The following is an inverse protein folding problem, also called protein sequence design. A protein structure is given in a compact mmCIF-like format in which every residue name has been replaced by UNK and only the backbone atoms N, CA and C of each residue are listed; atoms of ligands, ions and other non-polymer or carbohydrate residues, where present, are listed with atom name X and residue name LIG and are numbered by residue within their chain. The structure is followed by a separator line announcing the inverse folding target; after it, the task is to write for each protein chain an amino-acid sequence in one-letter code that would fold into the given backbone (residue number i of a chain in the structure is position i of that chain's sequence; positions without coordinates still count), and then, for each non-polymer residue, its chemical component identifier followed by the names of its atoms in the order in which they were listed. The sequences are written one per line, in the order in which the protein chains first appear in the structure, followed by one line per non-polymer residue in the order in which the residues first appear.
data_IF_141385489892
#
_entry.id   IF_141385489892
#
_cell.length_a   1.000
_cell.length_b   1.000
_cell.length_c   1.000
_cell.angle_alpha   90.00
_cell.angle_beta   90.00
_cell.angle_gamma   90.00
#
_symmetry.space_group_name_H-M   'P 1'
#
loop_
_entity.id
_entity.type
_entity.pdbx_description
1 polymer ?
#
# COMPACT_ATOMS: atom_id res chain seq x y z
N UNK A 1 6.45 13.84 -8.35
CA UNK A 1 6.69 13.19 -7.64
C UNK A 1 8.20 12.56 -8.06
N UNK A 2 9.75 12.42 -7.39
CA UNK A 2 10.17 11.85 -7.70
C UNK A 2 10.23 10.01 -7.76
N UNK A 3 10.81 9.09 -8.69
CA UNK A 3 11.26 7.89 -8.35
C UNK A 3 9.91 7.31 -7.84
N UNK A 4 8.51 7.65 -8.62
CA UNK A 4 7.30 6.48 -8.78
C UNK A 4 6.71 6.85 -6.75
N UNK A 5 6.93 7.94 -6.43
CA UNK A 5 6.76 8.64 -4.97
C UNK A 5 6.87 7.28 -4.21
N UNK A 6 8.01 6.94 -4.36
CA UNK A 6 8.82 5.81 -3.38
C UNK A 6 8.73 6.61 -1.87
N UNK A 7 8.53 5.77 -0.88
CA UNK A 7 8.66 6.29 0.76
C UNK A 7 10.42 6.68 1.02
N UNK A 8 10.88 6.46 0.53
CA UNK A 8 12.79 7.23 0.42
C UNK A 8 12.45 8.71 0.37
N UNK A 9 12.00 9.29 -0.69
CA UNK A 9 12.06 10.44 -0.93
C UNK A 9 11.30 11.37 -0.27
N UNK A 10 10.43 11.07 0.79
CA UNK A 10 9.88 12.10 1.15
C UNK A 10 10.98 12.60 2.71
N UNK A 11 11.79 12.31 2.78
CA UNK A 11 13.24 12.40 3.50
C UNK A 11 13.82 13.91 3.12
N UNK A 12 12.95 14.35 1.70
CA UNK A 12 13.23 15.19 1.01
C UNK A 12 12.13 16.80 0.96
N UNK A 13 11.48 16.41 1.15
CA UNK A 13 9.83 16.48 0.76
C UNK A 13 10.14 18.02 1.43
N UNK A 14 9.46 19.29 1.14
CA UNK A 14 8.60 20.15 1.99
C UNK A 14 7.57 20.24 2.03
N UNK A 15 6.33 20.65 2.53
CA UNK A 15 4.98 20.90 2.49
C UNK A 15 5.23 22.19 1.68
N UNK A 16 3.83 22.01 0.49
CA UNK A 16 3.21 23.15 0.32
C UNK A 16 2.79 24.32 0.77
N UNK A 17 3.30 25.36 0.39
CA UNK A 17 1.99 26.51 1.15
C UNK A 17 0.91 26.71 0.63
N UNK A 18 0.16 24.86 1.09
CA UNK A 18 -1.30 25.10 0.21
C UNK A 18 -2.17 24.02 1.49
N UNK A 19 -3.69 24.61 1.59
CA UNK A 19 -4.31 24.14 2.00
C UNK A 19 -5.02 22.75 1.57
N UNK A 20 -5.41 21.49 1.74
CA UNK A 20 -6.16 20.92 1.79
C UNK A 20 -4.84 19.56 0.52
N UNK A 21 -4.18 19.47 0.68
CA UNK A 21 -3.00 18.50 0.48
C UNK A 21 -3.02 17.58 1.06
N UNK A 22 -3.34 16.26 -0.39
CA UNK A 22 -2.70 14.87 0.24
C UNK A 22 -1.63 14.50 -0.36
N UNK A 23 -0.65 13.86 0.42
CA UNK A 23 1.22 13.49 -0.27
C UNK A 23 0.54 12.09 -0.53
N UNK A 24 1.11 11.68 -1.66
CA UNK A 24 0.82 10.21 -1.51
C UNK A 24 1.92 9.54 -2.07
N UNK A 25 2.06 8.53 -1.63
CA UNK A 25 3.13 7.44 -1.46
C UNK A 25 2.83 6.39 -2.42
N UNK A 26 4.01 5.77 -2.98
CA UNK A 26 3.84 4.38 -3.53
C UNK A 26 4.80 3.06 -2.84
N UNK A 27 3.86 1.58 -2.70
CA UNK A 27 4.55 0.89 -1.98
C UNK A 27 4.24 -0.44 -2.50
N UNK A 28 5.44 -0.88 -3.35
CA UNK A 28 6.32 -1.95 -3.72
C UNK A 28 7.88 -2.17 -3.42
N UNK A 29 8.13 -2.28 -2.30
CA UNK A 29 8.98 -3.03 -1.59
C UNK A 29 8.90 -3.76 -0.93
N UNK A 30 10.44 -4.48 -1.34
CA UNK A 30 10.88 -4.93 -1.86
C UNK A 30 10.56 -5.61 -3.25
N UNK A 31 11.19 -4.30 -4.35
CA UNK A 31 10.37 -4.83 -5.91
C UNK A 31 10.88 -6.26 -6.25
N UNK A 32 12.17 -7.07 -6.22
CA UNK A 32 12.00 -7.93 -6.60
C UNK A 32 11.35 -9.32 -5.89
N UNK A 33 10.88 -9.37 -5.15
CA UNK A 33 9.63 -10.05 -4.38
C UNK A 33 8.22 -9.77 -5.12
N UNK A 34 7.92 -8.16 -5.49
CA UNK A 34 6.65 -7.83 -5.67
C UNK A 34 5.96 -7.53 -6.59
N UNK A 35 7.48 -7.91 -7.67
CA UNK A 35 7.49 -8.15 -8.83
C UNK A 35 7.78 -9.03 -9.57
N UNK A 36 8.20 -10.43 -8.45
CA UNK A 36 8.87 -11.81 -9.34
C UNK A 36 8.35 -12.14 -10.36
N UNK A 37 8.96 -12.34 -11.30
CA UNK A 37 9.10 -13.21 -12.71
C UNK A 37 7.92 -12.39 -13.05
N UNK A 38 7.77 -10.94 -13.31
CA UNK A 38 6.90 -10.25 -13.94
C UNK A 38 7.28 -10.07 -15.35
N UNK A 39 8.56 -9.71 -15.49
CA UNK A 39 9.95 -9.78 -16.39
C UNK A 39 10.51 -10.89 -16.28
N UNK A 40 11.03 -11.29 -17.97
CA UNK A 40 12.33 -12.44 -18.14
C UNK A 40 12.95 -12.51 -17.25
N UNK A 41 13.70 -11.42 -16.79
CA UNK A 41 14.99 -10.92 -15.99
C UNK A 41 14.95 -11.63 -14.08
N UNK A 42 13.14 -11.30 -14.15
CA UNK A 42 12.86 -11.42 -12.64
C UNK A 42 12.59 -13.02 -12.53
N UNK A 43 13.58 -13.53 -12.35
CA UNK A 43 13.05 -15.42 -12.32
C UNK A 43 13.08 -16.12 -10.85
N UNK A 44 13.78 -15.49 -10.22
CA UNK A 44 13.61 -15.91 -8.92
C UNK A 44 12.22 -15.78 -7.83
N UNK A 45 12.43 -16.93 -6.93
CA UNK A 45 11.44 -16.88 -6.68
C UNK A 45 11.56 -16.44 -4.89
N UNK A 46 11.29 -15.61 -4.06
CA UNK A 46 11.11 -15.05 -3.03
C UNK A 46 10.05 -15.38 -2.34
N UNK A 47 9.92 -15.39 -1.23
CA UNK A 47 9.04 -15.65 0.31
C UNK A 47 8.51 -14.95 1.00
N UNK A 48 7.38 -14.41 1.60
CA UNK A 48 7.57 -13.37 2.10
C UNK A 48 6.52 -14.01 3.45
N UNK A 49 6.77 -13.17 5.13
CA UNK A 49 8.55 -13.24 5.45
C UNK A 49 9.67 -13.46 4.87
N UNK A 50 10.84 -13.14 4.44
CA UNK A 50 11.61 -13.97 4.18
C UNK A 50 12.82 -13.00 3.76
N UNK A 51 14.05 -13.64 3.35
CA UNK A 51 15.59 -13.33 2.27
C UNK A 51 15.22 -12.32 1.05
N UNK A 52 14.73 -11.12 0.61
CA UNK A 52 14.94 -10.95 -0.43
C UNK A 52 16.30 -9.84 -0.81
N UNK A 53 17.41 -10.78 -2.13
CA UNK A 53 18.61 -9.98 -2.08
C UNK A 53 19.25 -9.78 -0.66
N UNK A 54 19.42 -10.84 -0.27
CA UNK A 54 20.28 -10.51 1.07
C UNK A 54 19.48 -9.95 2.57
N UNK A 55 18.33 -9.08 1.78
CA UNK A 55 17.67 -8.34 3.15
C UNK A 55 16.55 -8.81 4.09
N UNK A 56 16.54 -9.17 5.51
CA UNK A 56 15.73 -9.92 5.41
C UNK A 56 13.89 -8.96 5.81
N UNK A 57 13.41 -9.39 4.78
CA UNK A 57 11.80 -8.83 5.06
C UNK A 57 10.63 -9.14 5.74
N UNK A 58 9.92 -8.34 6.89
CA UNK A 58 8.90 -8.75 7.66
C UNK A 58 8.32 -7.11 7.77
N UNK A 59 7.27 -7.61 8.57
CA UNK A 59 6.86 -6.04 9.15
C UNK A 59 7.67 -5.30 9.49
N UNK A 60 8.55 -4.83 10.37
CA UNK A 60 9.35 -4.88 10.57
C UNK A 60 9.97 -3.81 9.72
N UNK A 61 10.17 -4.68 8.72
CA UNK A 61 11.39 -4.36 7.70
C UNK A 61 10.38 -3.53 6.58
N UNK A 62 9.08 -3.40 6.51
CA UNK A 62 8.00 -2.29 5.76
C UNK A 62 8.17 -1.02 6.82
N UNK A 63 7.99 -1.35 7.64
CA UNK A 63 8.04 -0.15 8.88
C UNK A 63 9.02 0.96 8.41
N UNK A 64 10.41 0.56 8.47
CA UNK A 64 11.36 0.78 8.09
C UNK A 64 11.76 1.77 6.95
N UNK A 65 10.52 1.03 5.94
CA UNK A 65 10.93 1.88 4.65
C UNK A 65 9.71 2.86 4.77
N UNK A 66 8.97 2.66 5.44
CA UNK A 66 7.74 3.82 5.54
C UNK A 66 8.44 4.69 6.56
N UNK A 67 9.33 4.30 7.46
CA UNK A 67 9.75 5.75 8.19
C UNK A 67 9.71 7.16 7.83
N UNK A 68 10.26 7.78 6.51
CA UNK A 68 10.67 8.71 6.34
C UNK A 68 9.30 9.65 6.00
N UNK A 69 8.13 8.66 5.63
CA UNK A 69 6.82 8.68 5.45
C UNK A 69 5.87 9.69 6.72
N UNK A 70 6.28 8.71 7.54
CA UNK A 70 5.81 8.64 9.10
C UNK A 70 6.15 9.64 9.67
N UNK A 71 7.46 9.71 9.43
CA UNK A 71 8.47 11.20 10.01
C UNK A 71 7.76 12.71 9.08
N UNK A 72 7.71 12.56 8.06
CA UNK A 72 6.93 13.99 7.10
C UNK A 72 5.66 13.97 7.82
N UNK A 73 4.76 13.06 7.81
CA UNK A 73 3.26 13.24 8.37
C UNK A 73 3.21 14.02 9.54
N UNK A 74 4.42 13.43 10.72
CA UNK A 74 4.38 13.37 11.97
C UNK A 74 4.74 15.07 12.47
N UNK A 75 5.59 15.46 11.28
CA UNK A 75 6.49 17.14 11.35
C UNK A 75 5.57 17.74 11.27
N UNK A 76 4.98 17.15 10.13
CA UNK A 76 3.80 18.59 8.84
C UNK A 76 2.22 18.13 9.65
N UNK A 77 2.05 17.59 10.03
CA UNK A 77 0.57 17.05 10.05
C UNK A 77 -0.24 16.71 9.08
N UNK A 78 0.93 16.43 7.77
CA UNK A 78 0.44 15.96 6.59
C UNK A 78 -0.75 14.61 6.42
N UNK A 79 -1.44 14.69 5.44
CA UNK A 79 -2.81 13.59 4.91
C UNK A 79 -1.72 13.13 4.06
N UNK A 80 -1.79 11.82 4.48
CA UNK A 80 -1.36 11.37 3.77
C UNK A 80 -1.89 9.57 2.85
N UNK A 81 -1.79 9.61 1.89
CA UNK A 81 -2.47 8.50 0.79
C UNK A 81 -1.59 7.35 0.51
N UNK A 82 -1.32 5.93 0.62
CA UNK A 82 -0.78 5.59 0.34
C UNK A 82 -2.17 4.69 -1.27
N UNK A 83 -1.60 5.34 -2.47
CA UNK A 83 -2.57 4.90 -4.04
C UNK A 83 -2.31 4.08 -4.58
N UNK A 84 -1.29 3.64 -4.20
CA UNK A 84 -0.03 2.31 -5.09
C UNK A 84 0.68 1.44 -4.10
N UNK A 85 0.09 0.02 -3.71
CA UNK A 85 0.89 -1.13 -3.25
C UNK A 85 -0.16 -2.35 -3.93
N UNK A 86 0.75 -3.29 -4.04
CA UNK A 86 0.16 -4.64 -4.47
C UNK A 86 1.49 -5.62 -4.79
N UNK A 87 1.40 -6.76 -4.54
CA UNK A 87 1.84 -7.88 -4.62
C UNK A 87 1.45 -8.58 -5.68
N UNK A 88 2.53 -8.94 -6.61
CA UNK A 88 2.57 -10.25 -7.73
C UNK A 88 1.56 -11.56 -7.05
N UNK A 89 -0.02 -12.26 -8.02
CA UNK A 89 -0.55 -12.64 -7.03
C UNK A 89 0.01 -14.04 -6.95
N UNK A 90 1.14 -14.57 -7.41
CA UNK A 90 1.83 -15.78 -6.99
C UNK A 90 3.26 -15.97 -6.64
N UNK A 91 3.19 -14.66 -5.71
CA UNK A 91 4.16 -14.60 -4.57
C UNK A 91 3.70 -15.18 -3.61
N UNK A 92 5.01 -16.02 -3.25
CA UNK A 92 4.51 -16.75 -1.92
C UNK A 92 4.38 -15.82 -0.73
N UNK A 93 3.05 -16.19 -0.22
CA UNK A 93 3.04 -15.10 1.45
C UNK A 93 2.69 -13.66 1.06
N UNK A 94 2.59 -13.38 -0.39
CA UNK A 94 1.51 -12.40 -0.84
C UNK A 94 0.44 -11.85 -0.30
N UNK A 95 -0.16 -12.79 0.53
CA UNK A 95 -1.31 -12.00 1.47
C UNK A 95 -0.93 -11.46 2.54
N UNK A 96 0.22 -11.80 3.54
CA UNK A 96 0.81 -11.69 4.81
C UNK A 96 1.61 -10.23 4.40
N UNK A 97 2.47 -10.26 3.33
CA UNK A 97 2.51 -8.97 3.02
C UNK A 97 1.56 -7.90 2.87
N UNK A 98 0.30 -8.22 2.27
CA UNK A 98 -0.60 -7.01 1.96
C UNK A 98 -1.09 -7.09 3.46
N UNK A 99 -0.65 -7.79 4.40
CA UNK A 99 -2.12 -7.55 5.47
C UNK A 99 -1.17 -7.32 6.83
N UNK A 100 0.18 -7.02 6.70
CA UNK A 100 0.91 -6.59 7.10
C UNK A 100 1.34 -5.08 7.29
N UNK A 101 1.55 -4.44 5.43
CA UNK A 101 1.25 -3.26 5.34
C UNK A 101 0.06 -2.72 4.94
N UNK A 102 -0.90 -3.54 5.06
CA UNK A 102 -2.28 -2.78 5.54
C UNK A 102 -2.48 -2.27 7.05
N UNK A 103 -1.96 -3.15 8.05
CA UNK A 103 -1.79 -2.92 9.47
C UNK A 103 -0.63 -1.81 9.70
N UNK A 104 0.41 -2.00 8.97
CA UNK A 104 0.89 -0.39 9.23
C UNK A 104 0.00 1.18 8.77
N UNK A 105 -0.30 0.87 7.34
CA UNK A 105 -1.52 2.24 7.51
C UNK A 105 -2.69 2.40 7.99
N UNK A 106 -3.02 1.37 8.82
CA UNK A 106 -4.15 1.21 9.69
C UNK A 106 -3.58 2.27 11.23
N UNK A 107 -3.01 1.63 11.15
CA UNK A 107 -1.82 2.68 12.27
C UNK A 107 -1.50 3.64 12.50
N UNK A 108 -1.04 3.91 11.32
CA UNK A 108 -0.73 5.34 11.31
C UNK A 108 -2.20 6.16 10.37
N UNK A 109 -3.04 5.62 9.93
CA UNK A 109 -4.16 6.72 9.80
C UNK A 109 -3.81 6.99 8.04
N UNK A 110 -3.28 5.89 7.71
CA UNK A 110 -3.38 6.50 6.15
C UNK A 110 -4.52 6.07 5.57
N UNK A 111 -5.12 7.19 4.40
CA UNK A 111 -6.00 6.16 3.33
C UNK A 111 -4.90 5.75 2.43
N UNK A 112 -5.74 4.47 1.80
CA UNK A 112 -5.16 3.38 0.96
C UNK A 112 -6.18 3.38 -0.25
N UNK A 113 -5.63 2.67 -1.39
CA UNK A 113 -6.39 2.42 -2.88
C UNK A 113 -5.30 0.87 -3.06
N UNK A 114 -6.09 -0.16 -3.56
CA UNK A 114 -5.31 -1.29 -3.26
C UNK A 114 -4.83 -1.17 -5.47
N UNK A 115 -3.99 -1.50 -6.06
CA UNK A 115 -3.36 -1.31 -7.27
C UNK A 115 -3.33 -2.90 -7.48
N UNK A 116 -4.06 -3.75 -8.39
CA UNK A 116 -5.47 -2.80 -9.29
C UNK A 116 -6.78 -3.58 -9.22
N UNK A 117 -7.71 -2.76 -9.76
CA UNK A 117 -8.47 -4.16 -9.78
C UNK A 117 -9.12 -4.11 -11.35
N UNK A 118 -9.00 -5.67 -11.47
CA UNK A 118 -8.90 -5.66 -12.98
C UNK A 118 -8.15 -5.03 -14.00
N UNK A 119 -7.04 -4.37 -13.73
CA UNK A 119 -6.58 -3.78 -14.61
C UNK A 119 -5.47 -4.46 -15.66
N UNK A 120 -4.93 -5.71 -14.73
CA UNK A 120 -3.78 -6.69 -14.74
C UNK A 120 -3.97 -8.32 -14.22
N UNK A 121 -4.08 -9.17 -14.89
CA UNK A 121 -4.16 -10.18 -14.07
C UNK A 121 -3.13 -10.66 -13.22
N UNK A 122 -1.74 -10.04 -13.19
CA UNK A 122 -0.67 -10.36 -11.87
C UNK A 122 -1.31 -9.98 -10.61
N UNK A 123 -1.80 -8.36 -10.80
CA UNK A 123 -2.50 -7.49 -9.62
C UNK A 123 -4.24 -8.25 -8.80
N UNK A 124 -4.45 -8.70 -9.78
CA UNK A 124 -6.62 -8.98 -9.60
C UNK A 124 -6.07 -10.07 -8.50
N UNK A 125 -7.32 -9.51 -7.60
CA UNK A 125 -7.58 -10.23 -6.05
C UNK A 125 -8.44 -11.30 -6.78
N UNK A 126 -9.04 -10.88 -7.80
CA UNK A 126 -10.15 -12.14 -8.31
C UNK A 126 -9.56 -13.59 -8.78
N UNK A 127 -8.65 -13.72 -8.97
CA UNK A 127 -7.73 -14.99 -9.11
C UNK A 127 -6.93 -15.63 -8.24
N UNK A 128 -6.71 -17.04 -7.99
CA UNK A 128 -6.03 -17.56 -7.11
C UNK A 128 -4.17 -17.14 -7.67
N UNK A 129 -3.50 -17.86 -6.53
CA UNK A 129 -1.96 -17.81 -6.71
C UNK A 129 -1.16 -18.56 -7.52
N UNK A 130 -1.45 -19.71 -8.57
CA UNK A 130 -1.12 -20.10 -9.77
C UNK A 130 -0.66 -19.14 -11.02
N UNK A 131 0.62 -19.91 -11.24
CA UNK A 131 1.63 -18.89 -11.99
C UNK A 131 0.89 -18.90 -13.48
N UNK A 132 0.18 -17.40 -13.75
CA UNK A 132 -0.61 -16.80 -14.81
C UNK A 132 -1.75 -17.80 -15.72
N UNK A 133 -2.01 -18.24 -14.69
CA UNK A 133 -3.49 -19.17 -14.79
C UNK A 133 -4.46 -18.27 -14.07
N UNK A 134 -5.32 -17.74 -15.09
CA UNK A 134 -6.98 -17.34 -15.20
C UNK A 134 -8.32 -17.86 -16.11
N UNK A 135 -7.82 -19.30 -15.77
CA UNK A 135 -9.01 -20.65 -16.17
C UNK A 135 -10.21 -20.40 -15.73
N UNK A 136 -9.73 -19.63 -14.15
CA UNK A 136 -11.15 -19.66 -12.74
C UNK A 136 -10.83 -18.86 -12.12
N UNK A 137 -12.16 -17.94 -11.41
CA UNK A 137 -11.85 -16.54 -10.34
C UNK A 137 -12.00 -17.35 -9.54
N UNK A 138 -11.26 -17.17 -8.51
CA UNK A 138 -10.96 -17.69 -6.69
C UNK A 138 -11.61 -17.04 -5.64
N UNK A 139 -13.18 -17.13 -5.70
CA UNK A 139 -13.98 -16.50 -4.71
C UNK A 139 -13.49 -16.60 -2.79
N UNK A 140 -12.48 -17.67 -2.87
CA UNK A 140 -11.82 -17.70 -1.38
C UNK A 140 -10.62 -17.06 -1.45
N UNK A 141 -10.20 -16.65 -2.49
CA UNK A 141 -8.39 -16.06 -2.03
C UNK A 141 -8.49 -15.17 -1.20
N UNK A 142 -7.19 -15.50 -0.10
CA UNK A 142 -7.10 -14.54 0.70
C UNK A 142 -6.81 -13.57 0.77
N UNK A 143 -6.04 -12.85 -0.29
CA UNK A 143 -6.17 -11.52 -0.74
C UNK A 143 -7.05 -10.57 -0.83
N UNK A 144 -8.14 -11.47 -1.27
CA UNK A 144 -9.53 -10.98 -1.58
C UNK A 144 -9.74 -10.64 -0.33
N UNK A 145 -10.47 -11.27 -0.15
CA UNK A 145 -10.88 -11.71 1.31
C UNK A 145 -10.40 -10.58 2.57
N UNK A 146 -8.83 -10.61 2.53
CA UNK A 146 -8.47 -9.65 3.48
C UNK A 146 -8.75 -8.04 2.70
N UNK A 147 -8.33 -7.89 1.72
CA UNK A 147 -8.75 -6.29 1.00
C UNK A 147 -10.51 -5.59 1.23
N UNK A 148 -11.20 -7.17 1.22
CA UNK A 148 -13.12 -7.11 1.62
C UNK A 148 -13.36 -6.99 2.71
N UNK A 149 -12.31 -7.30 3.74
CA UNK A 149 -12.94 -7.34 4.87
C UNK A 149 -12.40 -5.58 5.53
N UNK A 150 -10.95 -5.21 4.76
CA UNK A 150 -10.87 -4.16 5.28
C UNK A 150 -11.80 -2.66 4.71
N UNK A 151 -11.89 -3.02 3.41
CA UNK A 151 -13.39 -2.26 2.90
C UNK A 151 -14.47 -2.37 3.81
N UNK A 152 -14.86 -3.34 4.01
CA UNK A 152 -15.99 -3.40 5.00
C UNK A 152 -16.36 -2.47 6.25
N UNK A 153 -14.48 -1.76 6.67
CA UNK A 153 -14.47 -1.24 7.77
C UNK A 153 -15.07 0.13 7.27
N UNK A 154 -15.17 0.98 6.12
CA UNK A 154 -15.50 1.86 5.80
C UNK A 154 -16.87 2.23 6.03
N UNK A 155 -16.46 3.40 6.83
CA UNK A 155 -17.93 4.01 7.06
C UNK A 155 -18.84 4.36 6.07
N UNK A 156 -20.13 4.12 6.09
CA UNK A 156 -20.59 4.60 4.20
C UNK A 156 -21.55 5.64 4.91
N UNK A 157 -20.86 7.00 3.72
CA UNK A 157 -21.01 8.67 3.86
C UNK A 157 -22.98 8.31 3.49
N UNK A 158 -23.48 8.94 4.80
CA UNK A 158 -24.86 9.33 4.22
C UNK A 158 -25.08 10.51 3.75
N UNK A 159 -24.80 10.12 2.22
CA UNK A 159 -24.86 11.20 1.18
C UNK A 159 -26.22 11.65 1.52
N UNK A 160 -27.39 10.89 2.15
CA UNK A 160 -28.85 11.47 2.16
C UNK A 160 -29.10 12.75 3.12
N UNK A 161 -28.04 12.79 4.37
CA UNK A 161 -27.75 13.90 5.50
C UNK A 161 -27.08 14.95 5.09
N UNK A 162 -26.10 15.03 3.77
CA UNK A 162 -25.90 16.63 3.40
C UNK A 162 -25.10 16.97 4.15
N UNK A 163 -24.14 16.80 5.37
CA UNK A 163 -22.74 17.49 5.88
C UNK A 163 -21.79 16.70 5.80
N UNK A 164 -20.73 16.60 4.98
CA UNK A 164 -19.58 16.15 5.09
C UNK A 164 -19.20 16.97 6.09
N UNK A 165 -18.50 17.07 7.53
CA UNK A 165 -18.06 17.99 8.27
C UNK A 165 -16.51 17.19 8.11
N UNK A 166 -15.53 17.74 7.40
CA UNK A 166 -13.69 17.51 7.63
C UNK A 166 -13.42 17.43 9.01
N UNK A 167 -13.10 15.98 9.95
CA UNK A 167 -12.56 15.94 10.74
C UNK A 167 -10.78 16.64 10.79
N UNK A 168 -10.82 18.21 10.74
CA UNK A 168 -9.87 18.93 10.80
C UNK A 168 -9.19 18.94 12.01
N UNK A 169 -8.04 17.78 12.25
CA UNK A 169 -7.07 17.71 13.22
C UNK A 169 -6.14 19.41 12.79
N UNK A 170 -6.73 20.52 14.31
CA UNK A 170 -5.34 21.61 13.99
C UNK A 170 -4.53 21.40 13.73
N UNK A 171 -3.96 22.23 12.24
CA UNK A 171 -2.72 22.68 11.82
C UNK A 171 -1.79 23.03 13.15
N UNK A 172 -0.50 22.73 13.32
CA UNK A 172 0.65 23.65 13.81
C UNK A 172 0.39 24.75 13.34
N UNK A 173 0.16 26.26 14.17
CA UNK A 173 0.71 27.12 13.55
C UNK A 173 2.32 26.93 12.96
N UNK A 174 2.45 27.60 11.94
CA UNK A 174 3.96 27.91 11.18
C UNK A 174 3.87 29.37 11.56
N UNK A 175 5.38 29.92 12.84
CA UNK A 175 5.70 30.29 12.71
C UNK A 175 6.95 31.17 11.56
#
# INVERSE_FOLDING_TARGET
SNDWSSPRYFSYLHPLPLKNIIYNVHMYRPLNYTHQRVVPALTRIYTYPGNVDGKYWDKEALRRCLAPVREFQQKYGARIVMSEFSVIRWAPGGERYLADLLALSEEYQWDWCYHAFREWDGWDLEYGNQYRDTSCKDPENPRLKLILNLLAKNRQLDLAGGSWKPQAAPLPAID
#
